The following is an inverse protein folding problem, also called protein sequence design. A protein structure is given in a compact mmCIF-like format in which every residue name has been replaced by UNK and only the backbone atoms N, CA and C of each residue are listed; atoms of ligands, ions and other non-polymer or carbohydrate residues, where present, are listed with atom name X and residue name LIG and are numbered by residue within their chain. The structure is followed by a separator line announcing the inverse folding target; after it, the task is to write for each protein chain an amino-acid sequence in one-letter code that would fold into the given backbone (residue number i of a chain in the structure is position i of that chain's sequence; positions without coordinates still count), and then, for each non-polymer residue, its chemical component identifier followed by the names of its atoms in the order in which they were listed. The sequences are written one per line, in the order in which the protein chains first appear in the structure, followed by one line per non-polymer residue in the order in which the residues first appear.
data_IF_412523426638
#
_entry.id   IF_412523426638
#
_cell.length_a   1.000
_cell.length_b   1.000
_cell.length_c   1.000
_cell.angle_alpha   90.00
_cell.angle_beta   90.00
_cell.angle_gamma   90.00
#
_symmetry.space_group_name_H-M   'P 1'
#
loop_
_entity.id
_entity.type
_entity.pdbx_description
1 polymer ?
#
# COMPACT_ATOMS: atom_id res chain seq x y z
N UNK A 1 21.69 49.80 -12.69
CA UNK A 1 21.61 48.79 -11.41
C UNK A 1 20.82 47.61 -11.95
N UNK A 2 21.63 46.65 -12.02
CA UNK A 2 21.94 45.11 -12.43
C UNK A 2 20.89 44.37 -12.66
N UNK A 3 20.68 44.17 -14.39
CA UNK A 3 20.69 42.66 -14.24
C UNK A 3 19.99 41.48 -13.59
N UNK A 4 19.30 40.97 -13.60
CA UNK A 4 19.06 39.30 -13.61
C UNK A 4 17.40 38.89 -13.13
N UNK A 5 17.22 38.74 -14.41
CA UNK A 5 16.30 38.05 -14.85
C UNK A 5 16.67 36.79 -15.65
N UNK A 6 17.39 35.71 -14.83
CA UNK A 6 17.98 34.61 -15.03
C UNK A 6 16.65 33.88 -15.10
N UNK A 7 16.51 33.51 -16.52
CA UNK A 7 15.09 32.71 -17.59
C UNK A 7 15.71 31.41 -16.85
N UNK A 8 15.12 30.79 -15.76
CA UNK A 8 15.22 29.26 -15.04
C UNK A 8 14.45 28.74 -16.00
N UNK A 9 14.54 28.92 -17.33
CA UNK A 9 13.88 27.74 -18.44
C UNK A 9 14.53 26.23 -17.91
N UNK A 10 13.62 25.47 -16.98
CA UNK A 10 13.70 24.25 -17.17
C UNK A 10 13.81 23.39 -18.55
N UNK A 11 14.70 23.49 -19.17
CA UNK A 11 14.86 22.56 -20.46
C UNK A 11 14.26 21.01 -19.98
N UNK A 12 13.03 20.88 -20.27
CA UNK A 12 12.39 19.48 -19.37
C UNK A 12 13.28 18.37 -20.93
N UNK A 13 14.66 17.76 -20.47
CA UNK A 13 14.85 16.39 -21.18
C UNK A 13 14.20 16.04 -21.09
N UNK A 14 13.40 15.62 -21.60
CA UNK A 14 12.26 14.05 -21.75
C UNK A 14 12.63 13.58 -22.89
N UNK A 15 13.10 14.36 -24.17
CA UNK A 15 13.58 13.00 -25.24
C UNK A 15 14.82 12.33 -24.67
N UNK A 16 14.08 10.80 -24.59
CA UNK A 16 14.44 9.90 -24.71
C UNK A 16 16.26 9.53 -25.21
N UNK A 17 16.93 10.44 -26.38
CA UNK A 17 17.91 9.95 -26.56
C UNK A 17 18.71 11.63 -25.76
N UNK A 18 18.48 12.51 -25.06
CA UNK A 18 18.80 12.84 -24.14
C UNK A 18 18.97 12.55 -22.92
N UNK A 19 18.43 11.75 -22.71
CA UNK A 19 18.23 10.88 -21.52
C UNK A 19 19.15 9.82 -21.28
N UNK A 20 19.25 8.97 -22.57
CA UNK A 20 20.33 7.72 -23.43
C UNK A 20 21.30 8.27 -22.99
N UNK A 21 22.25 9.71 -23.63
CA UNK A 21 23.67 10.32 -23.60
C UNK A 21 23.62 10.58 -22.16
N UNK A 22 23.00 10.97 -21.20
CA UNK A 22 23.14 11.55 -19.66
C UNK A 22 23.55 9.90 -18.97
N UNK A 23 22.82 8.90 -19.20
CA UNK A 23 22.86 7.45 -18.44
C UNK A 23 24.41 6.91 -19.08
N UNK A 24 24.09 7.39 -20.28
CA UNK A 24 25.56 6.47 -21.15
C UNK A 24 27.57 7.52 -20.27
N UNK A 25 26.87 9.08 -20.28
CA UNK A 25 27.98 10.04 -19.62
C UNK A 25 28.01 9.54 -18.28
N UNK A 26 27.43 9.14 -17.88
CA UNK A 26 26.79 8.90 -16.00
C UNK A 26 28.34 8.32 -15.18
N UNK A 27 29.02 8.77 -14.27
CA UNK A 27 29.99 8.01 -14.05
C UNK A 27 29.82 8.55 -12.13
N UNK A 28 29.87 7.25 -11.41
CA UNK A 28 29.43 7.43 -10.18
C UNK A 28 30.81 7.45 -9.56
N UNK A 29 30.91 8.15 -8.26
CA UNK A 29 31.64 8.69 -7.52
C UNK A 29 31.84 7.59 -6.85
N UNK A 30 33.38 7.35 -6.40
CA UNK A 30 34.31 6.43 -5.23
C UNK A 30 34.32 4.86 -6.48
N UNK A 31 33.97 5.32 -7.60
CA UNK A 31 34.02 3.91 -8.64
C UNK A 31 34.58 4.25 -9.34
N UNK A 32 36.14 3.47 -9.75
CA UNK A 32 36.79 3.78 -10.92
C UNK A 32 35.96 3.18 -11.92
N UNK A 33 36.75 3.89 -13.07
CA UNK A 33 35.76 4.27 -14.69
C UNK A 33 35.99 2.68 -14.76
N UNK A 34 37.28 1.96 -15.07
CA UNK A 34 37.05 0.23 -15.49
C UNK A 34 36.25 -0.50 -14.46
N UNK A 35 36.34 -0.05 -13.33
CA UNK A 35 35.29 -1.14 -12.12
C UNK A 35 33.65 -1.04 -13.44
N UNK A 36 33.18 0.95 -13.54
CA UNK A 36 31.86 1.16 -13.66
C UNK A 36 31.77 0.37 -14.73
N UNK A 37 32.60 0.29 -16.19
CA UNK A 37 32.21 0.16 -17.19
C UNK A 37 31.90 -1.51 -17.49
N UNK A 38 32.51 -2.23 -16.30
CA UNK A 38 32.08 -3.53 -16.36
C UNK A 38 30.02 -3.67 -16.11
N UNK A 39 29.77 -2.92 -15.79
CA UNK A 39 28.38 -3.13 -15.71
C UNK A 39 27.75 -1.73 -16.58
N UNK A 40 28.37 -0.96 -17.18
CA UNK A 40 27.57 0.24 -17.13
C UNK A 40 26.45 0.55 -18.79
N UNK A 41 26.73 -0.78 -19.41
CA UNK A 41 25.58 -0.85 -20.60
C UNK A 41 24.61 -1.38 -20.05
N UNK A 42 24.60 -2.26 -19.35
CA UNK A 42 23.19 -2.72 -18.50
C UNK A 42 22.45 -2.26 -17.51
N UNK A 43 23.45 -1.24 -16.62
CA UNK A 43 22.73 -0.51 -15.83
C UNK A 43 22.12 0.60 -16.59
N UNK A 44 22.28 0.93 -17.62
CA UNK A 44 21.87 2.01 -18.45
C UNK A 44 20.61 1.27 -18.89
N UNK A 45 20.51 0.26 -19.81
CA UNK A 45 19.84 -0.68 -20.30
C UNK A 45 18.64 -0.64 -19.36
N UNK A 46 19.23 -1.26 -18.04
CA UNK A 46 17.52 -1.58 -16.97
C UNK A 46 17.35 -0.19 -16.41
N UNK A 47 17.84 0.78 -15.95
CA UNK A 47 17.55 1.80 -16.00
C UNK A 47 16.26 2.93 -16.56
N UNK A 48 16.79 2.88 -18.01
CA UNK A 48 15.64 3.01 -19.11
C UNK A 48 14.68 1.90 -18.75
N UNK A 49 14.51 0.50 -19.05
CA UNK A 49 13.39 -0.04 -18.72
C UNK A 49 12.39 0.24 -17.57
N UNK A 50 13.41 0.46 -16.68
CA UNK A 50 12.59 0.38 -15.26
C UNK A 50 11.63 1.86 -14.47
N UNK A 51 10.53 2.18 -15.74
CA UNK A 51 9.53 3.14 -16.07
C UNK A 51 9.48 4.26 -16.84
N UNK A 52 8.39 4.79 -16.47
CA UNK A 52 8.36 6.62 -16.60
C UNK A 52 9.58 7.26 -17.02
N UNK A 53 9.94 7.65 -18.11
CA UNK A 53 11.26 8.49 -18.54
C UNK A 53 11.18 9.67 -18.29
N UNK A 54 11.26 9.87 -17.09
CA UNK A 54 11.37 11.13 -16.61
C UNK A 54 13.24 11.18 -15.78
N UNK A 55 13.65 12.81 -16.13
CA UNK A 55 15.17 13.40 -15.77
C UNK A 55 15.34 12.70 -14.67
N UNK A 56 14.53 13.19 -13.90
CA UNK A 56 14.77 13.13 -12.03
C UNK A 56 14.49 11.46 -11.58
N UNK A 57 13.61 10.80 -11.85
CA UNK A 57 13.53 9.19 -11.81
C UNK A 57 15.32 8.61 -12.15
N UNK A 58 15.44 8.71 -14.10
CA UNK A 58 16.87 8.25 -14.33
C UNK A 58 17.96 8.52 -14.02
N UNK A 59 18.06 9.76 -12.87
CA UNK A 59 19.16 10.19 -12.32
C UNK A 59 19.09 9.44 -11.15
N UNK A 60 18.31 9.76 -10.64
CA UNK A 60 18.02 8.64 -8.87
C UNK A 60 18.37 7.32 -9.22
N UNK A 61 17.94 6.87 -10.11
CA UNK A 61 18.29 5.07 -10.29
C UNK A 61 19.62 5.06 -10.80
N UNK A 62 20.33 5.63 -11.58
CA UNK A 62 21.77 5.22 -11.88
C UNK A 62 22.34 5.81 -11.03
N UNK A 63 21.95 6.83 -9.87
CA UNK A 63 22.80 7.20 -8.70
C UNK A 63 23.00 6.05 -7.24
N UNK A 64 21.53 5.72 -7.61
CA UNK A 64 21.49 4.30 -7.04
C UNK A 64 22.22 3.10 -7.09
N UNK A 65 22.52 3.06 -8.30
CA UNK A 65 23.25 1.97 -8.38
C UNK A 65 24.77 1.64 -8.31
N UNK A 66 25.20 2.85 -9.16
CA UNK A 66 26.60 3.97 -8.88
C UNK A 66 26.38 3.86 -7.29
N UNK A 67 25.92 4.03 -6.50
CA UNK A 67 26.03 3.97 -4.66
C UNK A 67 26.04 2.34 -4.37
N UNK A 68 25.41 1.59 -5.12
CA UNK A 68 25.38 0.02 -4.56
C UNK A 68 26.91 -0.37 -5.55
N UNK A 69 27.44 0.03 -6.32
CA UNK A 69 28.24 -0.70 -7.03
C UNK A 69 29.92 -0.11 -5.35
N UNK A 70 29.94 0.79 -5.66
CA UNK A 70 30.90 1.44 -5.03
C UNK A 70 31.14 0.91 -3.45
N UNK A 71 29.75 0.07 -2.56
CA UNK A 71 29.56 -0.68 -1.58
C UNK A 71 29.82 -1.68 -1.75
N UNK A 72 29.84 -2.69 -3.28
CA UNK A 72 30.43 -3.91 -3.69
C UNK A 72 32.05 -4.00 -3.50
N UNK A 73 32.42 -2.95 -4.18
CA UNK A 73 33.91 -2.40 -4.07
C UNK A 73 34.68 -2.32 -2.78
N UNK A 74 33.59 -1.52 -1.70
CA UNK A 74 34.19 -1.27 -0.20
C UNK A 74 33.93 -3.07 -0.09
N UNK A 75 33.25 -3.92 -0.06
CA UNK A 75 33.00 -5.27 0.50
C UNK A 75 34.08 -5.77 -0.22
N UNK A 76 34.51 -5.64 -1.31
CA UNK A 76 35.23 -6.90 -2.03
C UNK A 76 34.61 -7.71 -2.88
N UNK A 77 33.41 -7.23 -3.09
CA UNK A 77 32.88 -8.49 -4.10
C UNK A 77 32.44 -8.30 -5.56
N UNK A 78 32.17 -9.12 -6.38
CA UNK A 78 32.15 -9.16 -7.89
C UNK A 78 30.82 -8.01 -8.08
N UNK A 79 31.37 -7.41 -9.09
CA UNK A 79 31.03 -6.06 -9.48
C UNK A 79 30.38 -6.33 -10.97
N UNK A 80 28.93 -7.26 -10.60
CA UNK A 80 28.03 -7.62 -11.79
C UNK A 80 26.93 -7.25 -11.45
N UNK A 81 26.04 -6.75 -12.80
CA UNK A 81 24.58 -6.13 -12.49
C UNK A 81 23.45 -7.46 -11.07
N UNK A 82 23.77 -8.63 -11.66
CA UNK A 82 23.22 -9.58 -10.80
C UNK A 82 23.56 -9.89 -9.34
N UNK A 83 24.76 -9.05 -9.04
CA UNK A 83 25.38 -8.84 -7.87
C UNK A 83 25.08 -7.84 -7.26
N UNK A 84 24.75 -6.62 -7.93
CA UNK A 84 24.27 -5.33 -7.23
C UNK A 84 22.97 -5.47 -6.63
N UNK A 85 22.05 -6.46 -7.69
CA UNK A 85 20.55 -6.62 -7.22
C UNK A 85 20.29 -7.67 -6.44
N UNK A 86 20.97 -8.25 -6.00
CA UNK A 86 21.02 -9.44 -5.29
C UNK A 86 20.50 -9.61 -3.77
N UNK A 87 19.74 -9.77 -3.00
CA UNK A 87 19.09 -9.92 -1.82
C UNK A 87 19.89 -9.83 -0.61
N UNK A 88 21.43 -10.46 -0.71
CA UNK A 88 22.50 -10.11 0.11
C UNK A 88 22.80 -8.71 0.00
N UNK A 89 23.48 -8.25 -1.16
CA UNK A 89 23.98 -6.84 -1.62
C UNK A 89 23.38 -6.17 -1.19
N UNK A 90 21.52 -5.61 -1.73
CA UNK A 90 21.07 -4.75 -1.14
C UNK A 90 20.54 -4.67 0.43
N UNK A 91 20.35 -5.80 1.07
CA UNK A 91 20.49 -5.96 2.45
C UNK A 91 21.53 -4.99 3.63
N UNK A 92 22.76 -5.60 2.60
CA UNK A 92 24.27 -5.45 3.46
C UNK A 92 24.60 -3.86 3.06
N UNK A 93 23.66 -3.15 1.90
CA UNK A 93 24.17 -1.64 1.44
C UNK A 93 22.85 -1.38 2.29
N UNK A 94 21.29 -1.32 2.78
CA UNK A 94 20.57 -1.00 3.37
C UNK A 94 20.89 -0.87 4.51
N UNK A 95 21.63 -1.60 5.32
CA UNK A 95 22.45 -1.70 6.93
C UNK A 95 23.85 -0.44 7.01
N UNK A 96 24.17 -0.43 5.44
CA UNK A 96 25.37 0.46 5.50
C UNK A 96 24.94 1.71 5.68
N UNK A 97 23.70 2.24 5.51
CA UNK A 97 22.97 3.74 5.32
C UNK A 97 23.28 4.66 6.48
N UNK A 98 24.05 5.86 6.48
CA UNK A 98 23.62 6.39 7.81
C UNK A 98 23.03 7.46 7.01
N UNK A 99 21.67 7.52 6.71
CA UNK A 99 20.84 8.40 6.70
C UNK A 99 19.42 8.45 6.92
N UNK A 100 18.33 9.36 7.05
CA UNK A 100 17.37 9.44 7.72
C UNK A 100 16.22 8.32 7.26
N UNK A 101 15.46 8.06 8.07
CA UNK A 101 14.29 6.78 7.81
C UNK A 101 13.67 7.08 6.18
N UNK A 102 12.75 8.65 6.00
CA UNK A 102 12.06 8.61 4.68
C UNK A 102 13.42 8.73 3.27
N UNK A 103 14.92 8.93 3.64
CA UNK A 103 15.64 8.82 2.68
C UNK A 103 15.79 7.25 2.30
N UNK A 104 15.85 6.29 3.53
CA UNK A 104 16.20 4.90 3.35
C UNK A 104 14.70 4.33 2.90
N UNK A 105 13.62 4.74 3.01
CA UNK A 105 12.40 3.71 2.39
C UNK A 105 12.47 4.63 0.81
N UNK A 106 13.19 5.51 0.66
CA UNK A 106 12.90 6.10 -0.96
C UNK A 106 14.16 5.30 -1.88
N UNK A 107 15.28 4.68 -1.20
CA UNK A 107 16.68 3.76 -1.42
C UNK A 107 15.66 2.59 -1.84
N UNK A 108 15.36 1.95 -1.01
CA UNK A 108 14.65 0.70 -1.19
C UNK A 108 13.37 0.42 -2.17
N UNK A 109 12.54 1.40 -2.12
CA UNK A 109 11.68 1.66 -3.09
C UNK A 109 11.91 1.88 -4.38
N UNK A 110 13.59 2.05 -4.78
CA UNK A 110 14.39 2.17 -6.20
C UNK A 110 15.01 1.23 -6.12
N UNK A 111 15.50 0.29 -5.32
CA UNK A 111 16.26 -0.88 -5.51
C UNK A 111 15.30 -2.04 -5.77
N UNK A 112 13.99 -2.15 -4.40
CA UNK A 112 13.23 -3.04 -5.12
C UNK A 112 12.33 -2.83 -6.37
N UNK A 113 12.22 -1.68 -7.27
CA UNK A 113 11.89 -2.01 -7.92
C UNK A 113 12.78 -2.29 -9.63
N UNK A 114 14.34 -1.75 -9.25
CA UNK A 114 15.12 -2.18 -10.03
C UNK A 114 15.45 -3.85 -10.37
N UNK A 115 15.53 -4.26 -9.14
CA UNK A 115 15.69 -5.77 -8.86
C UNK A 115 14.32 -6.53 -10.04
N UNK A 116 12.73 -6.21 -9.34
CA UNK A 116 11.86 -6.74 -9.89
C UNK A 116 11.98 -6.67 -11.65
N UNK A 117 12.06 -5.42 -12.96
CA UNK A 117 12.63 -5.27 -13.50
C UNK A 117 14.17 -6.28 -13.89
N UNK A 118 14.71 -6.12 -13.07
CA UNK A 118 15.57 -7.12 -13.08
C UNK A 118 15.75 -8.44 -13.77
N UNK A 119 14.38 -8.71 -12.47
CA UNK A 119 13.84 -10.13 -12.88
C UNK A 119 13.08 -10.64 -13.62
N UNK A 120 12.39 -9.28 -14.58
CA UNK A 120 11.22 -9.34 -15.60
C UNK A 120 10.18 -9.49 -15.04
N UNK A 121 9.52 -8.77 -13.59
CA UNK A 121 8.61 -9.03 -13.41
C UNK A 121 8.61 -7.69 -13.04
N UNK A 122 6.86 -7.47 -13.04
CA UNK A 122 6.33 -6.05 -13.03
C UNK A 122 6.56 -5.54 -11.31
N UNK A 123 7.03 -4.14 -11.79
CA UNK A 123 7.40 -3.79 -10.17
C UNK A 123 6.04 -3.59 -9.14
N UNK A 124 5.10 -2.93 -9.76
CA UNK A 124 4.06 -2.88 -9.16
C UNK A 124 2.73 -3.58 -9.70
N UNK A 125 1.96 -4.23 -8.95
CA UNK A 125 0.53 -4.64 -9.71
C UNK A 125 0.17 -3.95 -10.42
N UNK A 126 -0.91 -3.82 -11.27
CA UNK A 126 -1.09 -3.38 -12.25
C UNK A 126 -2.34 -2.99 -11.42
N UNK A 127 -2.79 -1.48 -11.83
CA UNK A 127 -3.46 -0.54 -11.02
C UNK A 127 -4.83 -1.17 -11.47
N UNK A 128 -5.49 -1.92 -10.21
CA UNK A 128 -6.77 -2.96 -10.91
C UNK A 128 -8.01 -1.90 -11.53
N UNK A 129 -8.82 -2.18 -12.49
CA UNK A 129 -9.40 -1.05 -13.30
C UNK A 129 -10.38 -0.57 -12.21
N UNK A 130 -11.48 0.40 -12.25
CA UNK A 130 -12.50 1.03 -11.74
C UNK A 130 -13.46 -0.51 -11.48
N UNK A 131 -13.85 -1.31 -12.62
CA UNK A 131 -14.95 -1.92 -12.25
C UNK A 131 -14.27 -3.42 -11.74
N UNK A 132 -12.73 -3.89 -11.34
CA UNK A 132 -12.27 -4.56 -10.43
C UNK A 132 -12.25 -4.42 -9.01
N UNK A 133 -12.06 -2.96 -8.99
CA UNK A 133 -12.33 -2.04 -7.19
C UNK A 133 -13.52 -2.37 -7.13
N UNK A 134 -14.77 -1.64 -8.23
CA UNK A 134 -16.31 -1.86 -7.55
C UNK A 134 -16.86 -3.90 -7.50
N UNK A 135 -15.87 -4.66 -7.93
CA UNK A 135 -16.48 -6.03 -8.21
C UNK A 135 -15.62 -6.67 -6.74
N UNK A 136 -14.81 -5.80 -6.07
CA UNK A 136 -13.91 -6.70 -4.96
C UNK A 136 -15.03 -5.63 -3.50
N UNK A 137 -15.23 -4.65 -3.90
CA UNK A 137 -15.81 -3.80 -2.37
C UNK A 137 -17.26 -5.11 -1.85
N UNK A 138 -17.47 -4.69 -0.48
CA UNK A 138 -18.34 -5.84 0.22
C UNK A 138 -19.36 -5.30 0.21
N UNK A 139 -20.96 -5.66 -0.15
CA UNK A 139 -22.01 -5.22 -0.48
C UNK A 139 -22.18 -5.12 0.77
N UNK A 140 -23.18 -3.97 1.06
CA UNK A 140 -23.18 -3.35 2.33
C UNK A 140 -24.40 -4.52 2.95
N UNK A 141 -25.66 -5.51 2.27
CA UNK A 141 -26.49 -6.32 2.64
C UNK A 141 -25.51 -7.40 3.56
N UNK A 142 -24.02 -7.60 3.17
CA UNK A 142 -23.69 -8.62 4.40
C UNK A 142 -23.37 -7.96 5.77
N UNK A 143 -23.74 -6.84 5.82
CA UNK A 143 -24.42 -6.49 7.57
C UNK A 143 -25.22 -7.30 8.29
N UNK A 144 -26.15 -7.23 7.59
CA UNK A 144 -27.76 -8.07 7.46
C UNK A 144 -27.34 -9.53 8.27
N UNK A 145 -26.19 -10.17 6.83
CA UNK A 145 -25.76 -11.69 6.81
C UNK A 145 -25.13 -11.65 8.51
N UNK A 146 -24.32 -10.87 8.62
CA UNK A 146 -23.64 -10.53 10.26
C UNK A 146 -24.53 -10.24 11.20
N UNK A 147 -25.44 -10.19 11.11
CA UNK A 147 -26.73 -9.55 11.89
C UNK A 147 -27.04 -10.75 12.61
N UNK A 148 -28.12 -11.60 11.10
CA UNK A 148 -28.69 -12.60 11.59
C UNK A 148 -27.93 -13.53 12.06
N UNK A 149 -26.52 -14.00 11.63
CA UNK A 149 -25.30 -14.88 12.18
C UNK A 149 -25.65 -14.73 13.41
N UNK A 150 -25.22 -13.46 14.29
CA UNK A 150 -25.21 -12.88 15.26
C UNK A 150 -26.33 -13.63 16.12
N UNK A 151 -27.94 -12.86 15.47
CA UNK A 151 -29.19 -13.75 16.16
C UNK A 151 -28.88 -15.13 16.43
N UNK A 152 -28.62 -16.02 15.51
CA UNK A 152 -28.08 -17.45 15.55
C UNK A 152 -27.17 -17.89 16.64
N UNK A 153 -25.78 -17.03 17.07
CA UNK A 153 -25.03 -17.03 17.93
C UNK A 153 -25.58 -17.25 19.40
N UNK A 154 -26.70 -15.81 19.13
CA UNK A 154 -27.10 -15.13 20.99
C UNK A 154 -28.20 -16.48 21.27
N UNK A 155 -29.13 -16.90 20.37
CA UNK A 155 -29.95 -18.04 20.75
C UNK A 155 -29.07 -19.27 21.45
N UNK A 156 -28.05 -19.89 20.54
CA UNK A 156 -27.42 -21.09 20.93
C UNK A 156 -25.63 -20.70 22.33
N UNK A 157 -26.37 -20.14 23.28
CA UNK A 157 -25.61 -19.96 24.13
C UNK A 157 -24.61 -21.01 24.56
N UNK A 158 -25.07 -22.40 24.54
CA UNK A 158 -24.10 -23.66 24.99
C UNK A 158 -22.97 -23.82 23.87
N UNK A 159 -23.24 -23.10 22.85
CA UNK A 159 -22.46 -23.51 21.47
C UNK A 159 -20.80 -22.87 21.51
N UNK A 160 -19.80 -23.81 21.81
CA UNK A 160 -18.53 -23.10 21.72
C UNK A 160 -18.16 -22.01 20.90
N UNK A 161 -18.93 -22.48 19.55
CA UNK A 161 -18.75 -21.77 18.00
C UNK A 161 -19.48 -20.89 17.99
N UNK A 162 -20.19 -20.60 18.22
CA UNK A 162 -21.17 -19.15 18.61
C UNK A 162 -20.88 -18.21 19.30
N UNK A 163 -20.08 -18.67 20.86
CA UNK A 163 -19.48 -18.03 21.54
C UNK A 163 -18.63 -17.23 21.03
N UNK A 164 -17.48 -17.86 20.12
CA UNK A 164 -16.35 -17.47 19.46
C UNK A 164 -16.31 -16.55 17.94
N UNK A 165 -17.71 -16.78 17.97
CA UNK A 165 -18.08 -15.88 16.56
C UNK A 165 -18.16 -14.37 17.10
N UNK A 166 -19.41 -14.81 18.32
CA UNK A 166 -19.54 -13.49 18.95
C UNK A 166 -18.31 -12.26 19.54
N UNK A 167 -17.19 -13.52 20.46
CA UNK A 167 -16.17 -12.72 20.50
C UNK A 167 -15.39 -12.35 19.34
N UNK A 168 -15.35 -12.70 18.15
CA UNK A 168 -14.91 -12.00 16.75
C UNK A 168 -15.55 -10.99 16.42
N UNK A 169 -16.83 -11.02 16.52
CA UNK A 169 -17.38 -9.63 16.27
C UNK A 169 -17.20 -8.44 17.47
N UNK A 170 -17.79 -8.48 18.79
CA UNK A 170 -17.44 -7.67 18.90
C UNK A 170 -15.67 -7.27 19.38
N UNK A 171 -14.92 -7.79 19.03
CA UNK A 171 -13.39 -7.57 18.84
C UNK A 171 -13.19 -6.57 17.87
N UNK A 172 -13.49 -7.28 16.68
CA UNK A 172 -13.50 -6.27 15.50
C UNK A 172 -14.36 -4.39 15.51
N UNK A 173 -15.53 -4.90 16.71
CA UNK A 173 -15.93 -3.55 16.75
C UNK A 173 -14.78 -2.57 17.90
N UNK A 174 -14.52 -3.23 18.57
CA UNK A 174 -13.66 -2.54 19.80
C UNK A 174 -12.36 -2.28 19.31
N UNK A 175 -11.89 -3.03 17.86
CA UNK A 175 -10.50 -2.39 17.84
C UNK A 175 -10.72 -1.54 16.73
N UNK A 176 -12.21 -1.19 16.11
CA UNK A 176 -12.80 0.07 16.06
C UNK A 176 -13.09 0.93 16.52
N UNK A 177 -13.22 1.30 17.87
CA UNK A 177 -12.93 2.27 18.92
C UNK A 177 -11.81 2.55 18.95
N UNK A 178 -10.82 2.38 18.67
CA UNK A 178 -9.70 2.48 18.91
C UNK A 178 -9.14 2.23 20.64
N UNK A 179 -9.90 1.53 21.12
CA UNK A 179 -9.62 1.01 22.68
C UNK A 179 -9.02 -0.53 22.54
N UNK A 180 -7.89 -0.22 22.33
CA UNK A 180 -6.82 -1.72 21.98
C UNK A 180 -7.23 -2.28 23.66
N UNK A 181 -7.03 -3.60 23.52
CA UNK A 181 -7.17 -4.56 24.64
C UNK A 181 -8.72 -4.81 25.22
N UNK A 182 -9.68 -4.38 24.57
CA UNK A 182 -10.44 -5.26 25.40
C UNK A 182 -9.66 -6.94 24.71
N UNK A 183 -10.60 -8.10 25.58
CA UNK A 183 -10.55 -9.33 25.41
C UNK A 183 -10.87 -10.27 24.21
N UNK A 184 -9.83 -9.39 22.93
CA UNK A 184 -9.97 -9.51 21.56
C UNK A 184 -9.55 -11.61 21.26
N UNK A 185 -10.67 -11.84 20.62
CA UNK A 185 -10.50 -12.92 19.74
C UNK A 185 -9.53 -13.57 19.42
N UNK A 186 -8.44 -14.08 20.66
CA UNK A 186 -7.33 -14.54 20.15
C UNK A 186 -6.98 -14.97 18.79
N UNK A 187 -5.68 -15.23 18.53
CA UNK A 187 -5.98 -16.19 16.87
C UNK A 187 -6.37 -17.76 17.09
N UNK A 188 -6.39 -18.13 18.10
CA UNK A 188 -6.89 -19.05 18.41
C UNK A 188 -8.46 -19.18 18.35
N UNK A 189 -9.23 -17.94 18.21
CA UNK A 189 -10.92 -18.07 18.55
C UNK A 189 -11.41 -18.15 16.73
N UNK A 190 -10.42 -17.19 16.23
CA UNK A 190 -10.87 -17.22 14.40
C UNK A 190 -11.11 -18.34 14.23
N UNK A 191 -10.70 -19.87 14.20
CA UNK A 191 -10.92 -20.96 13.41
C UNK A 191 -12.51 -21.32 13.63
N UNK A 192 -12.67 -21.36 15.16
CA UNK A 192 -14.07 -21.47 15.56
C UNK A 192 -15.02 -20.73 15.34
N UNK A 193 -14.80 -19.38 14.93
CA UNK A 193 -16.05 -18.30 14.52
C UNK A 193 -15.94 -18.57 13.23
N UNK A 194 -15.03 -18.76 12.26
CA UNK A 194 -15.20 -19.03 10.89
C UNK A 194 -16.21 -20.42 10.84
N UNK A 195 -16.27 -20.81 11.44
CA UNK A 195 -16.92 -22.66 11.30
C UNK A 195 -18.41 -22.25 11.55
N UNK A 196 -18.27 -21.81 12.34
CA UNK A 196 -19.21 -21.45 13.08
C UNK A 196 -20.41 -20.52 11.90
N UNK A 197 -19.77 -19.42 11.36
CA UNK A 197 -19.87 -18.42 10.22
C UNK A 197 -20.33 -19.52 8.79
N UNK A 198 -19.43 -20.55 8.90
CA UNK A 198 -19.80 -21.25 7.76
C UNK A 198 -21.14 -21.85 7.50
N UNK A 199 -21.14 -22.62 8.78
CA UNK A 199 -22.61 -23.25 8.52
C UNK A 199 -23.86 -22.53 8.66
N UNK A 200 -23.92 -21.41 9.00
CA UNK A 200 -24.90 -20.02 8.26
C UNK A 200 -24.49 -19.34 6.98
N UNK A 201 -23.92 -20.56 6.05
CA UNK A 201 -23.56 -19.70 4.69
C UNK A 201 -23.06 -18.53 4.58
N UNK A 202 -21.89 -18.30 5.53
CA UNK A 202 -20.93 -16.91 5.46
C UNK A 202 -20.17 -17.12 5.51
N UNK A 203 -19.28 -17.21 4.62
CA UNK A 203 -17.53 -17.08 3.94
C UNK A 203 -16.59 -15.94 4.59
N UNK A 204 -16.82 -16.17 6.42
CA UNK A 204 -16.20 -15.50 7.00
C UNK A 204 -14.57 -15.22 7.49
N UNK A 205 -14.34 -13.90 6.01
CA UNK A 205 -13.02 -13.53 5.80
C UNK A 205 -12.62 -12.24 6.67
N UNK A 206 -11.40 -11.87 7.58
CA UNK A 206 -11.18 -10.53 8.39
C UNK A 206 -11.34 -9.62 7.42
N UNK A 207 -11.02 -9.88 6.45
CA UNK A 207 -11.50 -8.63 5.52
C UNK A 207 -13.01 -8.19 5.34
N UNK A 208 -13.98 -9.59 5.20
CA UNK A 208 -14.93 -9.10 5.31
C UNK A 208 -15.44 -8.65 6.78
N UNK A 209 -15.56 -9.24 7.60
CA UNK A 209 -15.82 -8.82 9.17
C UNK A 209 -15.11 -7.33 9.14
N UNK A 210 -14.54 -6.88 9.05
CA UNK A 210 -13.75 -5.55 9.02
C UNK A 210 -14.75 -4.57 8.00
N UNK A 211 -15.21 -5.12 7.07
CA UNK A 211 -15.77 -4.40 6.17
C UNK A 211 -17.00 -3.99 6.76
N UNK A 212 -17.70 -5.11 7.13
CA UNK A 212 -19.27 -5.11 8.21
C UNK A 212 -19.33 -4.30 9.33
N UNK A 213 -18.27 -4.48 10.12
CA UNK A 213 -18.34 -3.65 11.02
C UNK A 213 -17.92 -2.17 10.76
N UNK A 214 -17.29 -1.86 9.74
CA UNK A 214 -16.53 -0.37 9.19
C UNK A 214 -18.05 -0.09 8.39
N UNK A 215 -19.30 -1.12 8.12
CA UNK A 215 -20.39 -0.30 7.26
C UNK A 215 -21.17 0.42 8.65
N UNK A 216 -21.19 -0.96 9.90
CA UNK A 216 -21.78 -0.88 10.58
C UNK A 216 -21.66 0.50 11.30
N UNK A 217 -20.15 0.95 11.67
CA UNK A 217 -19.97 2.30 12.08
C UNK A 217 -20.44 3.32 11.12
N UNK A 218 -20.31 3.53 10.07
CA UNK A 218 -20.44 4.66 9.03
C UNK A 218 -22.37 4.16 9.03
N UNK A 219 -23.11 3.74 9.37
CA UNK A 219 -24.20 3.98 9.23
C UNK A 219 -24.90 4.30 10.41
N UNK A 220 -24.09 5.09 11.49
CA UNK A 220 -24.39 5.62 12.54
C UNK A 220 -24.86 7.06 12.94
N UNK A 221 -25.88 7.46 13.34
CA UNK A 221 -26.84 9.00 12.78
C UNK A 221 -25.51 9.66 13.58
N UNK A 222 -24.70 10.09 13.10
CA UNK A 222 -23.73 11.40 13.56
C UNK A 222 -23.24 11.97 12.46
N UNK A 223 -22.62 12.56 12.33
CA UNK A 223 -21.46 13.67 11.16
C UNK A 223 -20.66 13.04 11.08
N UNK A 224 -20.00 12.44 9.59
CA UNK A 224 -19.49 11.59 9.35
C UNK A 224 -17.84 12.25 10.05
N UNK A 225 -17.21 13.26 10.30
CA UNK A 225 -16.07 13.68 10.94
C UNK A 225 -15.96 13.22 12.48
N UNK A 226 -17.53 13.11 12.67
CA UNK A 226 -17.60 13.11 14.15
C UNK A 226 -16.96 11.56 14.64
N UNK A 227 -17.85 10.74 13.64
CA UNK A 227 -17.71 9.11 13.47
C UNK A 227 -16.28 8.72 13.11
N UNK A 228 -15.50 9.11 11.83
CA UNK A 228 -13.90 9.12 11.55
C UNK A 228 -13.30 9.76 13.17
N UNK A 229 -13.57 10.25 13.89
CA UNK A 229 -12.91 10.85 14.78
C UNK A 229 -12.43 9.41 15.98
N UNK A 230 -13.80 9.45 16.33
CA UNK A 230 -14.15 8.70 17.52
C UNK A 230 -13.92 7.07 17.67
N UNK A 231 -13.69 6.61 16.03
CA UNK A 231 -13.69 5.34 15.66
C UNK A 231 -12.03 4.93 15.03
N UNK A 232 -11.60 6.26 15.21
CA UNK A 232 -9.94 6.38 14.30
C UNK A 232 -9.89 5.66 13.05
N UNK A 233 -11.01 6.26 12.40
CA UNK A 233 -11.10 5.21 10.92
C UNK A 233 -9.98 6.03 9.44
N UNK A 234 -8.87 5.48 9.26
CA UNK A 234 -8.25 5.52 8.56
C UNK A 234 -8.96 5.67 6.85
N UNK A 235 -7.95 6.35 6.21
CA UNK A 235 -8.52 6.15 4.58
C UNK A 235 -8.69 4.66 4.03
N UNK A 236 -7.77 3.72 4.27
CA UNK A 236 -8.00 2.16 3.87
C UNK A 236 -9.35 2.18 4.22
N UNK A 237 -10.23 2.06 5.41
CA UNK A 237 -11.08 1.40 5.90
C UNK A 237 -12.29 2.11 5.45
N UNK A 238 -11.93 3.43 5.05
CA UNK A 238 -13.36 4.34 4.47
C UNK A 238 -13.30 3.08 3.00
N UNK A 239 -11.88 3.07 2.45
CA UNK A 239 -12.27 2.35 1.44
C UNK A 239 -12.88 1.30 0.79
N UNK A 240 -12.64 0.52 2.92
CA UNK A 240 -13.88 -0.52 3.00
C UNK A 240 -15.45 -0.48 3.18
N UNK A 241 -16.03 1.03 3.66
CA UNK A 241 -16.89 1.18 3.90
C UNK A 241 -17.31 1.82 2.56
N UNK A 242 -16.75 1.37 1.15
CA UNK A 242 -17.01 2.02 -0.24
C UNK A 242 -18.70 0.89 -0.65
N UNK A 243 -19.62 0.97 -0.77
CA UNK A 243 -20.88 0.32 -1.23
C UNK A 243 -20.45 0.31 -3.08
N UNK A 244 -21.57 0.02 -3.64
CA UNK A 244 -22.04 -0.42 -4.74
C UNK A 244 -23.24 1.02 -4.66
N UNK A 245 -22.85 1.62 -5.66
CA UNK A 245 -24.15 2.91 -6.29
C UNK A 245 -25.52 2.30 -6.15
N UNK A 246 -25.70 0.84 -6.90
CA UNK A 246 -27.15 0.26 -6.78
C UNK A 246 -27.30 -0.22 -5.25
N UNK A 247 -26.51 0.05 -4.45
CA UNK A 247 -27.40 -0.77 -3.04
C UNK A 247 -27.49 0.84 -2.33
N UNK A 248 -27.16 2.09 -2.96
CA UNK A 248 -27.88 2.77 -2.27
C UNK A 248 -28.94 3.15 -2.16
N UNK A 249 -29.81 3.71 -1.25
CA UNK A 249 -31.46 4.32 -1.43
C UNK A 249 -31.39 4.98 -2.68
N UNK A 250 -32.63 4.89 -3.30
CA UNK A 250 -32.62 5.94 -4.56
C UNK A 250 -32.98 7.40 -4.56
N UNK A 251 -33.47 7.65 -3.04
CA UNK A 251 -33.33 9.16 -2.63
C UNK A 251 -32.99 9.31 -0.90
N UNK A 252 -32.08 10.15 -1.14
CA UNK A 252 -31.51 10.42 0.31
C UNK A 252 -33.14 10.59 1.27
N UNK A 253 -33.28 10.37 2.28
CA UNK A 253 -34.41 10.83 3.36
C UNK A 253 -34.07 12.37 3.57
N UNK A 254 -35.03 13.13 4.03
CA UNK A 254 -35.45 14.32 4.70
C UNK A 254 -34.56 14.88 5.32
N UNK A 255 -34.00 13.81 6.35
CA UNK A 255 -33.14 13.87 7.38
C UNK A 255 -31.25 13.88 7.03
N UNK A 256 -31.43 13.49 5.72
CA UNK A 256 -30.01 13.03 5.30
C UNK A 256 -29.46 14.55 4.46
N UNK A 257 -30.22 15.09 3.68
CA UNK A 257 -30.64 16.60 3.09
C UNK A 257 -29.83 17.51 3.99
N UNK A 258 -29.76 17.73 5.30
CA UNK A 258 -28.97 18.67 5.93
C UNK A 258 -27.31 18.11 6.17
N UNK A 259 -27.20 16.88 6.31
CA UNK A 259 -25.66 16.35 6.50
C UNK A 259 -25.05 16.42 5.42
N UNK A 260 -25.75 16.90 4.00
CA UNK A 260 -24.97 16.61 2.63
C UNK A 260 -24.75 18.38 2.19
N UNK A 261 -25.28 19.52 2.87
CA UNK A 261 -24.87 20.99 3.05
C UNK A 261 -24.09 21.24 3.39
N UNK A 262 -23.51 20.54 4.58
CA UNK A 262 -22.80 21.16 5.34
C UNK A 262 -23.42 22.44 6.41
N UNK A 263 -23.55 22.38 7.88
CA UNK A 263 -23.79 23.43 8.33
C UNK A 263 -23.30 24.70 7.86
N UNK A 264 -24.00 25.68 7.86
CA UNK A 264 -23.09 26.93 7.49
C UNK A 264 -23.03 27.49 8.63
#
# INVERSE_FOLDING_TARGET
MTDHDATNTSESIDAPEALCNFLTAYRPTGVKEETWALIADDAVKLVLRAGALTRLRVEKDIQLLGAVVAHLVERGRPVTLDEALSDATLLSFDTSLQVGEKTKENKRGITRRLQAVHRGLPWRAEKRTPEERTDNLVAHTEVDTMHRILGHAHAMADDAEGVAFIAAVSAAREARRGQGAGPGASAHDWAPARRFADRHGWNMTQRLLKACVTHETLNTDQPLAIVIRNNGLSRRDLDLGLTRVRDLPDLPAPSHHDLLRGTA
#
